data_IF_814143321681
#
_entry.id   IF_814143321681
#
_cell.length_a   1.000
_cell.length_b   1.000
_cell.length_c   1.000
_cell.angle_alpha   90.00
_cell.angle_beta   90.00
_cell.angle_gamma   90.00
#
_symmetry.space_group_name_H-M   'P 1'
#
loop_
_entity.id
_entity.type
_entity.pdbx_description
1 polymer ?
#
# COMPACT_ATOMS: atom_id res chain seq x y z
N UNK A 1 4.51 12.48 -2.64
CA UNK A 1 4.59 11.40 -3.81
C UNK A 1 4.24 10.17 -3.43
N UNK A 2 3.10 8.99 -3.44
CA UNK A 2 3.67 7.75 -3.39
C UNK A 2 3.67 7.22 -4.00
N UNK A 3 5.17 6.05 -4.12
CA UNK A 3 5.46 5.20 -5.08
C UNK A 3 5.24 3.54 -4.57
N UNK A 4 5.68 3.19 -6.11
CA UNK A 4 6.00 1.75 -5.31
C UNK A 4 7.49 1.37 -5.13
N UNK A 5 8.04 0.25 -4.75
CA UNK A 5 9.19 -0.14 -4.20
C UNK A 5 10.14 -0.21 -5.69
N UNK A 6 9.18 -1.13 -6.94
CA UNK A 6 10.17 -0.94 -7.99
C UNK A 6 10.30 0.35 -8.63
N UNK A 7 9.08 1.55 -8.80
CA UNK A 7 9.63 3.03 -8.83
C UNK A 7 10.17 3.14 -8.16
N UNK A 8 11.11 3.55 -6.81
CA UNK A 8 11.72 4.26 -6.38
C UNK A 8 12.92 3.39 -6.71
N UNK A 9 13.26 1.84 -7.02
CA UNK A 9 14.08 1.30 -7.37
C UNK A 9 14.71 1.96 -8.87
N UNK A 10 13.46 1.83 -9.69
CA UNK A 10 14.05 2.13 -11.31
C UNK A 10 14.48 3.87 -10.68
N UNK A 11 14.11 5.02 -10.41
CA UNK A 11 14.33 6.45 -9.76
C UNK A 11 15.51 6.58 -8.95
N UNK A 12 16.04 5.38 -9.09
CA UNK A 12 17.51 5.36 -7.61
C UNK A 12 17.14 5.95 -6.68
N UNK A 13 15.86 6.31 -5.65
CA UNK A 13 15.21 6.79 -4.60
C UNK A 13 16.07 6.36 -3.44
N UNK A 14 17.02 6.71 -2.71
CA UNK A 14 17.87 6.46 -1.15
C UNK A 14 16.62 6.72 -0.31
N UNK A 15 16.26 5.99 0.58
CA UNK A 15 15.68 6.54 2.21
C UNK A 15 16.44 8.22 2.73
N UNK A 16 15.52 9.01 2.47
CA UNK A 16 15.94 10.19 3.45
C UNK A 16 16.98 9.93 4.89
N UNK A 17 16.81 9.07 5.72
CA UNK A 17 17.58 8.98 6.39
C UNK A 17 17.51 7.23 7.11
N UNK A 18 19.19 7.16 7.10
CA UNK A 18 19.56 5.70 7.31
C UNK A 18 18.43 5.15 8.82
N UNK A 19 18.15 5.45 9.86
CA UNK A 19 17.44 5.11 10.74
C UNK A 19 16.07 6.24 10.67
N UNK A 20 14.86 5.45 10.93
CA UNK A 20 13.33 6.40 11.03
C UNK A 20 12.88 6.34 12.07
N UNK A 21 13.00 7.68 12.80
CA UNK A 21 12.42 7.41 14.01
C UNK A 21 11.04 8.11 14.31
N UNK A 22 10.51 7.99 13.33
CA UNK A 22 9.30 8.48 13.44
C UNK A 22 8.13 7.91 13.86
N UNK A 23 6.95 8.38 14.33
CA UNK A 23 6.29 7.24 15.31
C UNK A 23 5.19 6.94 14.56
N UNK A 24 5.11 7.11 12.84
CA UNK A 24 4.03 6.37 11.98
C UNK A 24 5.53 5.48 11.01
N UNK A 25 6.52 5.86 10.99
CA UNK A 25 7.76 5.37 10.37
C UNK A 25 7.51 5.20 8.76
N UNK A 26 6.84 6.41 8.79
CA UNK A 26 6.36 6.72 7.11
C UNK A 26 7.89 7.06 5.91
N UNK A 27 7.60 5.94 4.94
CA UNK A 27 8.96 5.71 4.48
C UNK A 27 9.23 7.17 3.33
N UNK A 28 9.54 8.08 3.64
CA UNK A 28 10.72 8.89 2.84
C UNK A 28 11.40 8.90 2.13
N UNK A 29 11.61 8.53 1.07
CA UNK A 29 13.06 9.00 0.02
C UNK A 29 13.25 10.31 0.50
N UNK A 30 14.66 10.47 -0.72
CA UNK A 30 15.22 11.88 -0.85
C UNK A 30 14.29 12.57 -1.58
N UNK A 31 13.97 14.10 -1.66
CA UNK A 31 13.21 14.82 -1.78
C UNK A 31 13.46 14.84 -3.69
N UNK A 32 12.90 15.04 -4.44
CA UNK A 32 13.41 15.37 -5.82
C UNK A 32 12.70 16.28 -6.72
N UNK A 33 13.03 16.68 -7.69
CA UNK A 33 12.34 18.08 -8.58
C UNK A 33 12.93 17.35 -10.28
N UNK A 34 11.59 17.91 -11.08
CA UNK A 34 12.43 17.55 -12.44
C UNK A 34 13.59 17.89 -12.71
N UNK A 35 14.53 17.40 -13.57
CA UNK A 35 15.72 18.06 -13.90
C UNK A 35 15.86 18.86 -15.23
N UNK A 36 14.56 19.03 -15.76
CA UNK A 36 14.31 19.98 -16.94
C UNK A 36 12.88 20.70 -16.64
N UNK A 37 12.90 21.90 -17.65
CA UNK A 37 11.52 22.58 -17.55
C UNK A 37 10.90 22.97 -16.57
N UNK A 38 11.76 23.35 -15.25
CA UNK A 38 10.96 23.49 -13.72
C UNK A 38 11.32 24.92 -13.83
N UNK A 39 11.12 25.85 -13.17
CA UNK A 39 11.84 27.40 -12.81
C UNK A 39 12.45 27.08 -11.26
N UNK A 40 12.10 27.38 -10.02
CA UNK A 40 12.58 26.89 -8.44
C UNK A 40 11.93 25.28 -8.29
N UNK A 41 11.11 24.70 -8.67
CA UNK A 41 9.88 23.23 -8.21
C UNK A 41 9.82 23.68 -7.31
N UNK A 42 8.55 24.49 -6.99
CA UNK A 42 8.21 25.01 -5.40
C UNK A 42 6.49 25.37 -6.33
N UNK A 43 6.73 26.13 -7.58
CA UNK A 43 5.20 26.08 -8.10
C UNK A 43 4.08 25.02 -8.24
N UNK A 44 2.94 25.19 -8.41
CA UNK A 44 2.21 24.05 -8.32
C UNK A 44 2.46 23.68 -10.11
N UNK A 45 2.74 23.82 -10.91
CA UNK A 45 3.15 23.93 -12.00
C UNK A 45 4.57 22.75 -12.51
N UNK A 46 5.33 23.32 -11.64
CA UNK A 46 6.71 22.80 -11.36
C UNK A 46 6.93 21.55 -10.42
N UNK A 47 5.66 21.61 -9.49
CA UNK A 47 5.30 20.32 -8.82
C UNK A 47 4.80 19.36 -9.40
N UNK A 48 3.57 19.70 -10.22
CA UNK A 48 2.85 18.72 -11.03
C UNK A 48 4.07 18.46 -12.87
N UNK A 49 4.93 18.90 -13.11
CA UNK A 49 6.00 18.59 -13.73
C UNK A 49 6.67 17.52 -13.48
N UNK A 50 7.16 17.89 -12.28
CA UNK A 50 8.10 16.75 -11.29
C UNK A 50 7.37 15.57 -11.39
N UNK A 51 5.95 15.17 -10.57
CA UNK A 51 5.35 14.23 -10.54
C UNK A 51 5.23 13.55 -11.74
N UNK A 52 4.66 14.15 -12.91
CA UNK A 52 4.66 13.37 -13.96
C UNK A 52 6.00 13.03 -15.02
N UNK A 53 6.76 13.86 -14.64
CA UNK A 53 8.35 13.09 -15.04
C UNK A 53 8.65 11.82 -13.92
N UNK A 54 8.14 11.65 -12.49
CA UNK A 54 8.55 10.63 -11.89
C UNK A 54 7.64 9.42 -12.00
N UNK A 55 6.69 9.61 -12.55
CA UNK A 55 5.81 8.81 -12.30
C UNK A 55 5.57 8.24 -13.85
N UNK A 56 6.27 8.62 -15.01
CA UNK A 56 6.66 8.49 -16.42
C UNK A 56 7.02 6.74 -16.39
N UNK A 57 6.23 5.97 -17.13
CA UNK A 57 7.18 3.90 -17.39
C UNK A 57 8.54 4.17 -17.82
N UNK A 58 8.81 5.16 -18.94
CA UNK A 58 9.88 5.14 -18.73
C UNK A 58 10.91 6.32 -18.09
N UNK A 59 10.70 6.95 -16.49
CA UNK A 59 11.62 7.62 -16.21
C UNK A 59 12.78 7.15 -15.90
N UNK A 60 13.91 7.63 -15.91
CA UNK A 60 15.43 7.37 -15.69
C UNK A 60 15.46 8.41 -14.68
N UNK A 61 16.63 7.78 -13.71
CA UNK A 61 17.31 8.96 -12.19
C UNK A 61 17.50 9.90 -13.12
N UNK A 62 18.35 10.40 -14.24
CA UNK A 62 18.41 11.39 -15.06
C UNK A 62 17.36 12.21 -15.13
N UNK A 63 16.42 12.27 -15.61
CA UNK A 63 15.17 13.02 -15.42
C UNK A 63 14.93 13.69 -13.81
N UNK A 64 15.51 13.37 -13.47
CA UNK A 64 15.00 13.94 -11.84
C UNK A 64 16.55 14.65 -11.03
N UNK A 65 16.50 15.74 -10.39
CA UNK A 65 17.20 16.27 -10.07
C UNK A 65 17.25 15.95 -7.90
N UNK A 66 18.10 15.83 -6.94
CA UNK A 66 17.74 15.17 -5.55
C UNK A 66 19.26 16.46 -4.96
N UNK A 67 18.46 17.40 -3.81
CA UNK A 67 17.01 17.13 -3.44
C UNK A 67 16.22 18.21 -4.19
N UNK A 68 14.94 18.34 -3.50
CA UNK A 68 13.61 19.16 -4.63
C UNK A 68 12.49 19.42 -3.75
N UNK A 69 11.44 19.40 -3.76
CA UNK A 69 10.08 19.91 -3.65
C UNK A 69 9.05 18.78 -3.61
N UNK A 70 9.22 17.89 -4.22
CA UNK A 70 8.54 16.81 -4.05
C UNK A 70 9.02 15.67 -3.13
N UNK A 71 8.25 15.05 -2.25
CA UNK A 71 8.78 14.27 -1.25
C UNK A 71 7.99 12.71 -1.78
N UNK A 72 8.67 11.71 -2.29
CA UNK A 72 8.41 10.41 -2.76
C UNK A 72 8.46 9.90 -1.30
N UNK A 73 7.16 8.65 -1.26
CA UNK A 73 6.71 7.92 0.13
C UNK A 73 6.79 6.45 -0.94
N UNK A 74 7.73 5.63 -0.30
CA UNK A 74 8.34 4.49 -0.22
C UNK A 74 7.00 3.63 0.08
N UNK A 75 5.88 2.93 -0.78
CA UNK A 75 5.07 2.40 -0.02
C UNK A 75 5.59 0.67 0.22
N UNK A 76 4.64 0.05 1.52
CA UNK A 76 5.21 -1.48 1.74
C UNK A 76 4.38 -2.20 1.05
N UNK A 77 5.57 -3.18 0.61
CA UNK A 77 4.16 -4.29 -0.75
C UNK A 77 3.39 -4.94 0.28
N UNK A 78 2.77 -5.50 -0.65
CA UNK A 78 1.26 -5.96 0.32
C UNK A 78 -0.05 -4.95 0.20
N UNK A 79 0.82 -3.36 0.11
CA UNK A 79 -0.68 -2.61 0.04
C UNK A 79 -0.88 -2.19 1.37
N UNK A 80 -2.52 -1.90 1.59
CA UNK A 80 -2.83 -1.99 2.85
C UNK A 80 -3.03 -3.10 3.56
N UNK A 81 -3.18 -3.93 2.81
CA UNK A 81 -2.72 -5.37 4.29
C UNK A 81 -1.69 -5.41 4.94
N UNK A 82 -0.42 -5.27 4.69
CA UNK A 82 0.92 -5.08 5.06
C UNK A 82 0.98 -3.82 6.17
N UNK A 83 0.11 -2.47 5.18
CA UNK A 83 0.32 -1.22 6.12
C UNK A 83 -0.93 -0.60 6.05
N UNK A 84 -1.70 -0.10 7.13
CA UNK A 84 -2.99 0.75 6.87
C UNK A 84 -2.36 2.07 6.69
N UNK A 85 -1.85 2.86 5.88
CA UNK A 85 -1.73 3.59 5.90
C UNK A 85 -1.71 4.43 4.32
N UNK A 86 -2.42 5.74 4.20
CA UNK A 86 -2.25 6.63 2.95
C UNK A 86 -1.67 6.03 1.46
N UNK A 87 -0.40 6.37 2.21
CA UNK A 87 0.36 5.85 0.89
C UNK A 87 0.31 4.64 0.60
N UNK A 88 -0.04 3.78 0.79
CA UNK A 88 -0.55 2.11 0.60
C UNK A 88 -1.87 2.40 0.20
N UNK A 89 -2.84 3.23 0.86
CA UNK A 89 -4.22 3.47 0.03
C UNK A 89 -4.17 3.95 -1.45
N UNK A 90 -3.21 5.22 -1.21
CA UNK A 90 -3.29 5.66 -2.72
C UNK A 90 -2.99 4.45 -3.62
N UNK A 91 -1.42 3.92 -3.48
CA UNK A 91 -1.08 2.62 -3.97
C UNK A 91 -2.37 1.62 -4.75
N UNK A 92 -2.72 0.99 -3.68
CA UNK A 92 -4.08 -0.11 -3.84
C UNK A 92 -4.97 0.68 -4.73
N UNK A 93 -5.46 1.40 -4.30
CA UNK A 93 -6.93 2.81 -4.87
C UNK A 93 -6.24 2.73 -6.50
N UNK A 94 -5.19 3.07 -7.17
CA UNK A 94 -4.95 3.29 -8.47
C UNK A 94 -5.01 2.30 -8.93
N UNK A 95 -4.36 0.83 -8.49
CA UNK A 95 -4.34 -0.33 -8.67
C UNK A 95 -5.61 -0.77 -9.23
N UNK A 96 -6.16 -0.89 -8.16
CA UNK A 96 -7.91 -0.96 -8.15
C UNK A 96 -8.77 -0.33 -9.54
N UNK A 97 -8.37 0.73 -9.52
CA UNK A 97 -8.49 1.66 -11.29
C UNK A 97 -8.26 1.57 -12.58
N UNK A 98 -7.37 0.44 -12.38
CA UNK A 98 -6.39 -0.06 -13.91
C UNK A 98 -5.44 1.36 -13.95
N UNK A 99 -5.15 2.19 -13.20
CA UNK A 99 -3.95 3.16 -13.20
C UNK A 99 -2.54 2.87 -13.21
N UNK A 100 -1.47 3.40 -12.94
CA UNK A 100 -0.32 3.34 -12.94
C UNK A 100 -0.34 3.43 -11.33
N UNK A 101 0.29 2.20 -10.54
CA UNK A 101 0.49 2.38 -8.74
C UNK A 101 1.23 3.69 -8.58
N UNK A 102 0.50 4.85 -8.71
CA UNK A 102 1.27 6.04 -8.21
C UNK A 102 0.18 6.90 -7.79
N UNK A 103 0.56 7.74 -6.72
CA UNK A 103 -0.98 8.14 -5.96
C UNK A 103 0.05 9.79 -5.12
N UNK A 104 -0.59 11.12 -5.68
CA UNK A 104 -0.41 12.24 -5.01
C UNK A 104 -1.10 12.09 -3.63
N UNK A 105 -0.66 12.52 -2.63
CA UNK A 105 -1.40 12.77 -1.47
C UNK A 105 -1.12 14.23 -0.44
N UNK A 106 -2.21 14.72 -0.07
CA UNK A 106 -1.88 15.70 1.10
C UNK A 106 -2.85 15.79 2.12
N UNK A 107 -2.78 16.09 3.09
CA UNK A 107 -3.67 16.35 4.67
C UNK A 107 -4.30 17.84 4.47
N UNK A 108 -5.96 17.43 4.63
CA UNK A 108 -6.24 18.58 4.28
C UNK A 108 -6.59 19.64 6.09
N UNK A 109 -6.00 20.76 5.39
CA UNK A 109 -6.24 21.94 7.18
C UNK A 109 -7.57 22.55 6.89
N UNK A 110 -7.69 22.74 8.30
CA UNK A 110 -9.10 23.94 8.62
C UNK A 110 -7.91 25.26 7.90
N UNK A 111 -9.33 26.46 7.77
CA UNK A 111 -8.45 28.14 7.51
C UNK A 111 -7.84 28.53 8.83
N UNK A 112 -8.00 28.12 10.18
CA UNK A 112 -7.21 28.09 11.22
C UNK A 112 -6.19 27.31 11.30
N UNK A 113 -5.79 26.40 10.29
CA UNK A 113 -4.33 25.95 10.13
C UNK A 113 -4.64 24.69 11.28
N UNK A 114 -5.27 24.16 11.65
CA UNK A 114 -5.73 23.03 12.61
C UNK A 114 -5.78 21.75 11.58
N UNK A 115 -5.60 20.86 11.43
CA UNK A 115 -5.91 19.84 10.45
C UNK A 115 -7.29 19.06 10.72
N UNK A 116 -7.90 18.78 9.58
CA UNK A 116 -9.23 18.80 8.97
C UNK A 116 -9.37 16.95 10.22
N UNK A 117 -10.80 17.48 10.89
CA UNK A 117 -10.77 16.03 11.40
C UNK A 117 -12.34 15.03 10.71
N UNK A 118 -12.97 14.37 11.43
CA UNK A 118 -13.67 13.56 10.22
C UNK A 118 -14.99 14.15 10.25
N UNK A 119 -15.46 15.58 10.88
CA UNK A 119 -16.73 16.13 10.40
C UNK A 119 -16.19 17.28 9.79
N UNK A 120 -15.04 17.71 9.96
CA UNK A 120 -14.54 18.76 8.82
C UNK A 120 -14.24 18.39 7.65
N UNK A 121 -13.51 16.90 7.35
CA UNK A 121 -13.61 15.90 6.47
C UNK A 121 -15.09 15.76 5.58
N UNK A 122 -16.03 15.33 6.59
CA UNK A 122 -17.63 15.37 5.54
C UNK A 122 -17.89 15.96 4.69
N UNK A 123 -17.88 17.53 5.87
CA UNK A 123 -18.74 19.09 5.02
C UNK A 123 -17.40 19.42 4.11
N UNK A 124 -16.49 19.04 4.27
CA UNK A 124 -15.25 19.65 3.04
C UNK A 124 -15.39 18.47 1.68
N UNK A 125 -15.74 17.19 1.85
CA UNK A 125 -16.48 16.26 0.60
C UNK A 125 -17.60 16.64 0.48
N UNK A 126 -18.93 17.08 1.24
CA UNK A 126 -19.84 17.87 0.76
C UNK A 126 -19.74 18.92 -0.54
N UNK A 127 -19.00 19.96 0.15
CA UNK A 127 -19.07 21.01 0.02
C UNK A 127 -18.56 21.52 -1.76
N UNK A 128 -17.25 19.91 -1.72
CA UNK A 128 -16.95 20.18 -3.27
C UNK A 128 -16.81 18.90 -3.97
N UNK A 129 -17.70 17.93 -3.87
CA UNK A 129 -18.72 17.16 -4.24
C UNK A 129 -17.65 15.90 -4.17
N UNK A 130 -16.34 15.65 -3.26
CA UNK A 130 -15.22 14.71 -3.57
C UNK A 130 -16.28 13.25 -2.47
N UNK A 131 -15.50 12.03 -3.21
CA UNK A 131 -16.00 10.48 -2.54
C UNK A 131 -14.98 10.37 -1.12
N UNK A 132 -15.74 10.28 -0.59
CA UNK A 132 -14.62 9.92 1.01
C UNK A 132 -15.09 8.69 1.32
N UNK A 133 -14.09 8.04 1.96
CA UNK A 133 -13.76 6.27 2.29
C UNK A 133 -12.49 6.36 3.60
N UNK A 134 -12.84 5.13 3.84
CA UNK A 134 -11.93 5.02 4.91
C UNK A 134 -10.57 4.02 4.55
N UNK A 135 -9.88 4.00 5.64
CA UNK A 135 -8.86 2.73 4.85
C UNK A 135 -9.37 1.40 5.66
N UNK A 136 -10.00 1.24 6.43
CA UNK A 136 -10.70 0.02 7.21
C UNK A 136 -11.70 -0.82 6.38
N UNK A 137 -12.23 0.28 5.16
CA UNK A 137 -13.17 -0.30 4.31
C UNK A 137 -12.32 -0.42 3.09
N UNK A 138 -11.75 -0.47 2.77
CA UNK A 138 -10.78 -0.75 1.42
C UNK A 138 -9.88 -2.32 2.19
N UNK A 139 -9.36 -1.89 3.54
CA UNK A 139 -9.02 -3.57 3.78
C UNK A 139 -9.56 -4.76 3.90
N UNK A 140 -10.88 -4.17 4.18
CA UNK A 140 -12.25 -5.19 4.30
C UNK A 140 -12.54 -5.04 2.83
N UNK A 141 -12.61 -4.62 1.78
CA UNK A 141 -12.87 -4.91 0.44
C UNK A 141 -11.89 -5.80 -0.18
N UNK A 142 -10.45 -5.33 -0.13
CA UNK A 142 -9.31 -6.31 -0.57
C UNK A 142 -9.60 -7.24 0.11
N UNK A 143 -9.59 -8.02 1.65
CA UNK A 143 -9.84 -9.10 1.85
C UNK A 143 -10.80 -9.84 1.52
N UNK A 144 -12.00 -9.47 1.27
CA UNK A 144 -13.11 -10.00 0.31
C UNK A 144 -12.71 -10.38 -1.26
N UNK A 145 -12.43 -9.58 -1.37
CA UNK A 145 -12.39 -9.75 -3.44
C UNK A 145 -10.66 -10.38 -4.15
N UNK A 146 -9.88 -9.68 -2.91
CA UNK A 146 -8.39 -10.25 -3.53
C UNK A 146 -8.47 -11.58 -2.51
N UNK A 147 -7.32 -12.78 -2.92
CA UNK A 147 -7.04 -14.02 -2.49
C UNK A 147 -5.50 -13.66 -2.34
N UNK A 148 -4.87 -13.35 -1.10
CA UNK A 148 -3.55 -13.56 -0.69
C UNK A 148 -3.00 -14.82 -0.19
N UNK A 149 -4.02 -15.73 -0.72
CA UNK A 149 -3.63 -17.01 0.17
C UNK A 149 -3.72 -18.20 -0.88
N UNK A 150 -2.87 -18.83 -1.40
CA UNK A 150 -2.67 -19.92 -2.56
C UNK A 150 -2.19 -20.76 -1.71
N UNK A 151 -3.08 -22.18 -2.62
CA UNK A 151 -2.75 -23.93 -2.24
C UNK A 151 -1.44 -24.15 -2.78
N UNK A 152 -0.20 -24.50 -2.23
CA UNK A 152 0.94 -24.77 -2.50
C UNK A 152 0.65 -26.62 -2.79
N UNK A 153 0.06 -27.37 -1.73
CA UNK A 153 -0.41 -28.91 -2.23
C UNK A 153 -0.86 -29.49 -0.55
N UNK A 154 -0.88 -30.67 -1.20
CA UNK A 154 -1.45 -31.53 -0.08
C UNK A 154 -1.15 -32.83 0.26
N UNK A 155 -0.99 -33.55 1.60
CA UNK A 155 -0.48 -35.07 1.26
C UNK A 155 -1.63 -35.65 2.58
N UNK A 156 -0.95 -36.89 3.09
CA UNK A 156 -1.89 -37.34 4.34
C UNK A 156 -0.79 -37.65 5.10
N UNK A 157 -1.09 -37.41 6.27
CA UNK A 157 -0.09 -38.10 7.69
C UNK A 157 -0.59 -38.59 8.69
N UNK A 158 -0.17 -39.79 9.05
CA UNK A 158 -0.42 -40.82 10.36
C UNK A 158 0.23 -40.13 11.69
N UNK A 159 -1.06 -39.54 12.81
CA UNK A 159 -1.22 -39.22 13.92
C UNK A 159 -0.97 -40.57 14.79
N UNK A 160 -0.92 -40.06 15.88
CA UNK A 160 -1.52 -40.84 17.18
C UNK A 160 -3.28 -40.87 17.47
N UNK A 161 -3.79 -39.80 17.28
CA UNK A 161 -5.10 -39.42 16.63
C UNK A 161 -5.86 -39.48 15.01
N UNK A 162 -5.00 -40.70 14.33
CA UNK A 162 -5.05 -41.13 13.37
C UNK A 162 -4.95 -40.20 12.02
N UNK A 163 -5.55 -40.66 10.97
CA UNK A 163 -5.27 -39.96 9.59
C UNK A 163 -5.73 -38.39 9.60
N UNK A 164 -4.64 -37.56 9.29
CA UNK A 164 -4.91 -36.38 8.92
C UNK A 164 -4.93 -35.76 7.00
N UNK A 165 -5.14 -35.29 6.51
CA UNK A 165 -5.13 -34.23 5.55
C UNK A 165 -4.39 -33.24 5.74
N UNK A 166 -2.94 -33.15 5.37
CA UNK A 166 -1.97 -31.74 5.47
C UNK A 166 -1.74 -30.93 4.69
N UNK A 167 -2.60 -29.75 4.39
CA UNK A 167 -2.67 -29.00 3.13
C UNK A 167 -1.76 -27.93 3.48
N UNK A 168 -0.99 -27.61 2.64
CA UNK A 168 -0.16 -26.28 2.77
C UNK A 168 -0.23 -24.96 1.43
N UNK A 169 -0.33 -24.18 2.42
CA UNK A 169 -1.13 -22.34 1.97
C UNK A 169 0.40 -21.91 2.33
N UNK A 170 0.69 -20.97 0.94
CA UNK A 170 1.03 -19.80 0.85
C UNK A 170 0.55 -18.37 0.98
N UNK A 171 1.06 -17.35 1.94
CA UNK A 171 0.41 -16.05 2.23
C UNK A 171 1.79 -15.23 1.44
N UNK A 172 0.98 -14.90 -0.32
CA UNK A 172 1.84 -14.03 -0.87
C UNK A 172 1.73 -12.56 -0.76
N UNK A 173 1.57 -12.31 0.40
CA UNK A 173 1.61 -11.00 0.64
C UNK A 173 2.98 -10.65 1.70
N UNK A 174 2.91 -11.74 2.97
CA UNK A 174 3.89 -12.05 3.82
C UNK A 174 5.01 -13.00 3.63
N UNK A 175 4.85 -13.54 2.13
CA UNK A 175 5.77 -14.76 1.62
C UNK A 175 5.91 -15.64 3.01
N UNK A 176 4.91 -16.62 3.90
CA UNK A 176 4.77 -17.30 4.80
C UNK A 176 4.17 -18.58 4.37
N UNK A 177 4.28 -19.61 4.77
CA UNK A 177 3.78 -20.81 4.80
C UNK A 177 3.29 -21.26 5.85
N UNK A 178 1.68 -21.39 5.71
CA UNK A 178 0.73 -21.83 6.45
C UNK A 178 0.33 -23.48 6.18
N UNK A 179 0.46 -23.98 7.29
CA UNK A 179 -0.25 -25.29 7.32
C UNK A 179 -1.75 -26.03 8.01
N UNK A 180 -2.32 -26.59 7.12
CA UNK A 180 -3.62 -26.75 7.83
C UNK A 180 -3.55 -28.57 8.05
N UNK A 181 -3.93 -28.64 9.39
CA UNK A 181 -4.35 -30.29 9.54
C UNK A 181 -5.74 -30.20 9.57
N UNK A 182 -6.63 -31.53 8.33
CA UNK A 182 -7.77 -31.17 8.18
C UNK A 182 -8.22 -32.35 9.03
N UNK A 183 -8.64 -32.94 9.68
CA UNK A 183 -9.57 -34.36 9.53
C UNK A 183 -11.03 -34.26 9.57
N UNK A 184 -11.17 -35.49 8.51
CA UNK A 184 -12.40 -36.16 8.20
C UNK A 184 -12.91 -35.28 6.86
N UNK A 185 -14.27 -35.12 6.56
CA UNK A 185 -15.00 -34.08 5.48
C UNK A 185 -15.52 -32.82 6.05
N UNK A 186 -15.23 -31.82 5.73
CA UNK A 186 -15.74 -30.89 5.68
C UNK A 186 -17.03 -30.46 4.58
N UNK A 187 -18.39 -30.02 5.18
CA UNK A 187 -19.31 -29.99 4.62
C UNK A 187 -20.25 -28.25 4.39
N UNK A 188 -20.44 -27.85 3.76
CA UNK A 188 -20.95 -26.34 3.64
C UNK A 188 -21.32 -25.52 4.23
N UNK A 189 -22.71 -26.62 5.20
CA UNK A 189 -23.29 -26.32 5.99
C UNK A 189 -22.90 -26.74 7.29
N UNK A 190 -22.33 -27.27 7.71
CA UNK A 190 -22.25 -27.78 9.38
C UNK A 190 -21.00 -26.96 9.44
N UNK A 191 -20.85 -26.26 11.17
CA UNK A 191 -19.86 -25.59 11.65
C UNK A 191 -18.76 -26.64 11.96
N UNK A 192 -17.82 -25.94 11.87
CA UNK A 192 -16.37 -26.59 12.00
C UNK A 192 -15.74 -26.26 13.07
N UNK A 193 -15.29 -27.35 14.10
CA UNK A 193 -14.28 -26.53 15.19
C UNK A 193 -12.86 -26.38 14.13
N UNK A 194 -11.82 -25.36 14.65
CA UNK A 194 -11.29 -25.00 14.21
C UNK A 194 -10.30 -24.57 15.03
N UNK A 195 -9.15 -24.62 15.04
CA UNK A 195 -7.76 -24.36 16.05
C UNK A 195 -6.66 -23.34 15.41
N UNK A 196 -6.80 -22.27 16.06
CA UNK A 196 -5.38 -21.61 15.31
C UNK A 196 -4.41 -21.73 16.50
N UNK A 197 -3.02 -22.05 15.63
CA UNK A 197 -2.00 -22.04 16.68
C UNK A 197 -1.17 -21.54 15.97
N UNK A 198 0.11 -20.41 16.36
CA UNK A 198 1.11 -20.03 16.30
C UNK A 198 2.09 -20.73 16.51
#
# INVERSE_FOLDING_TARGET
LALTNDKCEQLNLEMMVKENTTSHGTAFTTSIDSARGITTGISASDRSKTILDAVNKKAKPSDLVQPGHIFPLKASEGGVLSRAGHTEAGIDLAKLADLDPSAVIVEIMNEDGTMARKEDLLNFAQKHSLKIGTIADLIHYKNTNEKSVERLGKTSVETKFGKFDLIAYEDTIFNQTHLVLKKGKIEKQTSCLVRVQT
#
